data_IF_808713735540
#
_entry.id   IF_808713735540
#
_cell.length_a   1.000
_cell.length_b   1.000
_cell.length_c   1.000
_cell.angle_alpha   90.00
_cell.angle_beta   90.00
_cell.angle_gamma   90.00
#
_symmetry.space_group_name_H-M   'P 1'
#
loop_
_entity.id
_entity.type
_entity.pdbx_description
1 polymer ?
#
# COMPACT_ATOMS: atom_id res chain seq x y z
N UNK A 1 -9.72 7.19 8.29
CA UNK A 1 -8.93 7.35 6.73
C UNK A 1 -9.57 8.28 6.66
N UNK A 2 -8.67 8.91 5.80
CA UNK A 2 -8.69 10.58 5.33
C UNK A 2 -9.62 10.00 3.56
N UNK A 3 -9.94 11.00 2.89
CA UNK A 3 -10.54 10.75 1.57
C UNK A 3 -9.19 10.90 0.58
N UNK A 4 -8.04 11.54 0.65
CA UNK A 4 -6.48 10.91 0.10
C UNK A 4 -5.77 9.51 0.16
N UNK A 5 -6.08 8.77 1.52
CA UNK A 5 -5.89 7.35 1.66
C UNK A 5 -6.99 7.18 0.89
N UNK A 6 -8.28 7.20 0.55
CA UNK A 6 -9.66 6.19 0.44
C UNK A 6 -9.33 6.58 -1.35
N UNK A 7 -8.57 7.56 -1.74
CA UNK A 7 -8.65 7.83 -3.27
C UNK A 7 -7.33 6.70 -3.69
N UNK A 8 -6.07 7.13 -2.79
CA UNK A 8 -4.77 6.14 -2.76
C UNK A 8 -5.41 4.77 -2.74
N UNK A 9 -6.14 4.45 -1.81
CA UNK A 9 -6.47 2.54 -2.05
C UNK A 9 -6.93 2.78 -3.30
N UNK A 10 -8.11 3.39 -3.83
CA UNK A 10 -8.78 2.81 -4.84
C UNK A 10 -7.69 2.98 -6.23
N UNK A 11 -6.76 4.24 -6.61
CA UNK A 11 -6.25 4.00 -7.58
C UNK A 11 -5.10 2.78 -7.36
N UNK A 12 -4.41 2.65 -6.07
CA UNK A 12 -3.61 1.25 -6.23
C UNK A 12 -4.32 -0.02 -6.39
N UNK A 13 -5.15 -0.08 -5.85
CA UNK A 13 -5.96 -1.23 -5.56
C UNK A 13 -5.96 -2.33 -7.16
N UNK A 14 -6.48 -0.75 -8.23
CA UNK A 14 -7.33 -0.85 -9.17
C UNK A 14 -6.17 -1.19 -10.15
N UNK A 15 -4.55 -0.29 -10.36
CA UNK A 15 -3.84 -0.66 -10.71
C UNK A 15 -3.16 -2.21 -10.78
N UNK A 16 -3.08 -2.51 -9.32
CA UNK A 16 -2.67 -4.02 -8.80
C UNK A 16 -3.40 -5.12 -9.41
N UNK A 17 -4.72 -4.80 -8.98
CA UNK A 17 -5.87 -5.68 -10.00
C UNK A 17 -5.62 -5.59 -11.76
N UNK A 18 -5.21 -4.60 -11.94
CA UNK A 18 -5.58 -4.59 -13.45
C UNK A 18 -4.29 -5.74 -14.04
N UNK A 19 -3.13 -5.81 -13.49
CA UNK A 19 -1.65 -6.20 -13.36
C UNK A 19 -2.00 -7.67 -12.34
N UNK A 20 -2.93 -7.76 -12.40
CA UNK A 20 -3.32 -9.61 -11.76
C UNK A 20 -2.54 -9.52 -10.47
N UNK A 21 -1.98 -8.68 -9.97
CA UNK A 21 -1.47 -8.67 -8.44
C UNK A 21 -2.67 -8.22 -7.47
N UNK A 22 -2.78 -9.06 -6.58
CA UNK A 22 -3.58 -9.38 -5.37
C UNK A 22 -3.04 -8.23 -4.47
N UNK A 23 -3.31 -7.39 -3.65
CA UNK A 23 -2.59 -6.99 -2.53
C UNK A 23 -4.06 -6.49 -1.65
N UNK A 24 -3.48 -7.53 -0.23
CA UNK A 24 -4.48 -7.64 0.64
C UNK A 24 -5.00 -6.47 1.22
N UNK A 25 -6.58 -6.41 1.79
CA UNK A 25 -6.98 -5.30 1.91
C UNK A 25 -6.72 -4.53 3.06
N UNK A 26 -6.47 -5.06 4.07
CA UNK A 26 -5.37 -4.73 5.20
C UNK A 26 -4.29 -3.68 4.71
N UNK A 27 -3.43 -4.58 4.23
CA UNK A 27 -1.88 -4.38 4.04
C UNK A 27 -1.88 -2.94 3.05
N UNK A 28 -3.52 -2.91 1.83
CA UNK A 28 -3.26 -1.59 1.26
C UNK A 28 -3.77 -0.39 1.66
N UNK A 29 -4.59 -0.59 2.87
CA UNK A 29 -4.92 0.57 3.57
C UNK A 29 -4.25 1.27 4.66
N UNK A 30 -2.93 0.30 4.95
CA UNK A 30 -1.92 0.76 6.17
C UNK A 30 -0.54 0.90 4.93
N UNK A 31 -0.38 0.56 3.96
CA UNK A 31 0.08 1.48 2.82
C UNK A 31 -0.18 2.54 2.25
N UNK A 32 -1.05 3.06 2.13
CA UNK A 32 -1.84 3.84 1.33
C UNK A 32 -2.25 4.91 2.35
N UNK A 33 -2.44 4.67 4.15
CA UNK A 33 -2.11 5.71 4.90
C UNK A 33 -0.42 6.39 5.09
N UNK A 34 0.73 5.19 4.82
CA UNK A 34 2.27 5.32 4.67
C UNK A 34 1.89 6.49 3.87
N UNK A 35 1.90 5.97 2.25
CA UNK A 35 1.57 6.95 1.14
C UNK A 35 1.36 8.46 1.34
N UNK A 36 0.09 8.28 1.92
CA UNK A 36 -0.74 9.98 2.39
C UNK A 36 0.47 11.21 2.92
N UNK A 37 0.83 10.00 4.29
CA UNK A 37 2.17 10.95 5.29
C UNK A 37 3.47 10.98 4.56
N UNK A 38 3.91 10.39 3.28
CA UNK A 38 5.22 10.39 3.17
C UNK A 38 5.73 9.54 4.26
N UNK A 39 5.52 8.25 4.82
CA UNK A 39 6.59 7.37 5.97
C UNK A 39 6.76 6.08 5.17
N UNK A 40 7.69 4.97 5.55
CA UNK A 40 7.86 3.96 5.34
C UNK A 40 7.33 3.12 5.84
N UNK A 41 7.34 1.66 5.52
CA UNK A 41 6.75 0.71 6.78
C UNK A 41 7.39 0.08 6.92
N UNK A 42 7.61 -0.34 8.28
CA UNK A 42 8.54 -1.04 9.05
C UNK A 42 8.01 -2.50 9.33
N UNK A 43 7.94 -3.28 8.63
CA UNK A 43 7.31 -5.02 9.11
C UNK A 43 8.42 -6.27 8.73
N UNK A 44 7.92 -7.66 8.77
CA UNK A 44 8.32 -8.39 8.71
C UNK A 44 7.17 -9.12 7.37
N UNK A 45 6.25 -8.83 7.04
CA UNK A 45 5.63 -8.73 6.07
C UNK A 45 5.98 -8.02 4.68
N UNK A 46 7.12 -8.01 4.27
CA UNK A 46 7.84 -7.38 3.23
C UNK A 46 7.27 -7.93 1.89
N UNK A 47 6.81 -8.98 1.77
CA UNK A 47 6.88 -9.57 0.67
C UNK A 47 5.42 -8.92 0.39
N UNK A 48 4.11 -8.55 0.36
CA UNK A 48 2.53 -8.26 0.24
C UNK A 48 3.23 -6.79 0.24
N UNK A 49 3.84 -6.03 1.73
CA UNK A 49 4.17 -4.50 1.14
C UNK A 49 4.94 -3.89 0.18
N UNK A 50 5.34 -4.82 -0.34
CA UNK A 50 6.79 -4.48 -1.88
C UNK A 50 5.56 -4.43 -3.10
N UNK A 51 4.08 -5.04 -3.16
CA UNK A 51 3.38 -4.70 -3.93
C UNK A 51 2.32 -3.53 -3.97
N UNK A 52 2.96 -2.51 -3.02
CA UNK A 52 2.24 -1.57 -2.97
C UNK A 52 3.25 -0.35 -3.76
N UNK A 53 3.35 0.28 -5.07
CA UNK A 53 3.96 0.54 -5.70
C UNK A 53 3.77 2.49 -5.34
N UNK A 54 5.09 2.62 -4.94
CA UNK A 54 5.83 4.29 -4.11
C UNK A 54 6.36 3.83 -2.85
N UNK A 55 5.64 2.76 -1.90
CA UNK A 55 6.24 2.93 -0.67
C UNK A 55 7.20 2.15 -0.26
N UNK A 56 7.57 3.04 0.62
CA UNK A 56 8.79 2.25 0.89
C UNK A 56 8.70 1.45 2.43
N UNK A 57 9.79 0.21 2.18
CA UNK A 57 9.50 -1.04 2.94
C UNK A 57 10.80 -1.06 3.74
N UNK A 58 11.12 -1.02 5.06
CA UNK A 58 11.83 -1.39 5.75
C UNK A 58 11.38 -3.34 6.50
N UNK A 59 12.65 -3.94 6.07
CA UNK A 59 12.50 -5.30 6.85
C UNK A 59 12.81 -5.47 8.46
N UNK A 60 11.68 -5.70 8.88
CA UNK A 60 12.45 -5.85 10.80
C UNK A 60 12.98 -7.17 10.57
#
# INVERSE_FOLDING_TARGET
>A
MTEATAEIIARIGSEQAANGINVPLADLIIGACALEIGYAIGTHNARDFNRIPGLTVLSL
#
